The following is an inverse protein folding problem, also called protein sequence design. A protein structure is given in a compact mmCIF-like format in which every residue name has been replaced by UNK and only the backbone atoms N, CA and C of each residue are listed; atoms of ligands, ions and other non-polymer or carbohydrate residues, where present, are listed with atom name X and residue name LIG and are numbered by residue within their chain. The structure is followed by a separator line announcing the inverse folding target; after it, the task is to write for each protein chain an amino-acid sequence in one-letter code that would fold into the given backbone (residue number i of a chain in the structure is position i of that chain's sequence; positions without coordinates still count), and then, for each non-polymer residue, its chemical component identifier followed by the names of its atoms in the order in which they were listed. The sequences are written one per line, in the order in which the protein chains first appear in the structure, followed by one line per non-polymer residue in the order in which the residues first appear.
data_IF_578487271663
#
_entry.id   IF_578487271663
#
_cell.length_a   1.000
_cell.length_b   1.000
_cell.length_c   1.000
_cell.angle_alpha   90.00
_cell.angle_beta   90.00
_cell.angle_gamma   90.00
#
_symmetry.space_group_name_H-M   'P 1'
#
loop_
_entity.id
_entity.type
_entity.pdbx_description
1 polymer ?
#
# COMPACT_ATOMS: atom_id res chain seq x y z
N UNK A 1 10.22 -7.89 -11.52
CA UNK A 1 9.18 -7.89 -10.43
C UNK A 1 8.17 -6.44 -10.44
N UNK A 2 7.75 -6.22 -9.73
CA UNK A 2 7.01 -4.69 -9.59
C UNK A 2 7.20 -4.88 -7.86
N UNK A 3 7.05 -3.42 -7.37
CA UNK A 3 7.32 -2.72 -5.99
C UNK A 3 6.38 -1.99 -6.05
N UNK A 4 6.19 -1.22 -4.82
CA UNK A 4 5.65 0.04 -4.37
C UNK A 4 6.22 0.50 -3.07
N UNK A 5 5.88 1.52 -2.50
CA UNK A 5 6.28 2.07 -1.49
C UNK A 5 5.35 1.20 -0.43
N UNK A 6 6.07 0.58 0.80
CA UNK A 6 5.27 -0.52 1.42
C UNK A 6 4.44 0.12 2.42
N UNK A 7 4.48 1.66 2.58
CA UNK A 7 3.60 2.62 3.33
C UNK A 7 2.37 2.43 2.18
N UNK A 8 2.62 2.98 1.41
CA UNK A 8 1.55 2.87 -0.09
C UNK A 8 0.51 1.94 -0.18
N UNK A 9 1.03 0.95 -0.37
CA UNK A 9 0.42 -0.67 -0.25
C UNK A 9 -0.43 -0.86 1.03
N UNK A 10 -0.55 0.06 2.51
CA UNK A 10 -0.93 -0.55 3.25
C UNK A 10 -2.24 0.50 3.07
N UNK A 11 -1.98 1.65 3.11
CA UNK A 11 -3.32 2.79 2.37
C UNK A 11 -4.56 2.20 1.14
N UNK A 12 -3.54 1.51 0.07
CA UNK A 12 -4.09 1.26 -0.95
C UNK A 12 -5.53 -0.43 -0.14
N UNK A 13 -4.67 -1.11 0.16
CA UNK A 13 -5.14 -1.83 1.12
C UNK A 13 -6.47 -1.53 1.59
N UNK A 14 -6.23 -0.55 3.00
CA UNK A 14 -7.26 -0.26 3.44
C UNK A 14 -8.60 0.23 2.86
N UNK A 15 -8.40 0.82 1.85
CA UNK A 15 -9.24 1.61 0.82
C UNK A 15 -9.97 0.49 0.14
N UNK A 16 -9.09 -0.24 -0.08
CA UNK A 16 -10.05 -1.36 -1.31
C UNK A 16 -10.69 -2.44 -0.47
N UNK A 17 -10.17 -2.55 0.71
CA UNK A 17 -11.02 -4.03 1.72
C UNK A 17 -11.54 -3.54 2.88
N UNK A 18 -11.39 -2.32 3.10
CA UNK A 18 -12.18 -1.74 4.42
C UNK A 18 -12.99 0.03 4.16
N UNK A 19 -12.57 0.34 2.57
CA UNK A 19 -13.70 1.15 2.44
C UNK A 19 -13.12 2.53 2.88
N UNK A 20 -12.01 2.46 3.32
CA UNK A 20 -11.06 3.64 3.89
C UNK A 20 -11.82 4.23 4.67
N UNK A 21 -12.69 3.62 6.03
CA UNK A 21 -12.96 3.83 7.18
C UNK A 21 -14.58 4.04 6.96
N UNK A 22 -14.65 4.43 6.12
CA UNK A 22 -16.78 4.57 5.42
C UNK A 22 -16.99 3.17 6.43
N UNK A 23 -18.35 3.56 6.81
CA UNK A 23 -19.32 2.37 6.99
C UNK A 23 -19.52 1.37 6.32
N UNK A 24 -19.59 0.06 6.45
CA UNK A 24 -19.59 -0.86 6.04
C UNK A 24 -20.90 -1.25 6.39
N UNK A 25 -22.12 -1.53 5.15
CA UNK A 25 -22.72 -2.66 5.26
C UNK A 25 -22.98 -3.80 4.52
N UNK A 26 -23.38 -4.23 5.59
CA UNK A 26 -22.89 -5.78 5.25
C UNK A 26 -23.85 -6.62 4.07
N UNK A 27 -24.90 -5.91 3.50
CA UNK A 27 -25.50 -6.25 2.38
C UNK A 27 -24.85 -5.89 1.41
N UNK A 28 -24.70 -4.64 1.05
CA UNK A 28 -23.90 -4.26 0.04
C UNK A 28 -22.26 -4.67 -0.45
N UNK A 29 -21.70 -5.15 0.71
CA UNK A 29 -20.14 -5.95 0.46
C UNK A 29 -20.27 -7.00 1.57
N UNK A 30 -21.01 -8.24 0.79
CA UNK A 30 -20.56 -9.06 1.29
C UNK A 30 -19.65 -10.51 1.63
N UNK A 31 -19.03 -10.54 0.55
CA UNK A 31 -17.68 -10.92 0.05
C UNK A 31 -16.41 -10.08 1.06
N UNK A 32 -16.88 -9.03 0.64
CA UNK A 32 -15.50 -8.02 1.51
C UNK A 32 -15.75 -8.34 3.50
N UNK A 33 -16.73 -8.06 3.77
CA UNK A 33 -17.09 -8.55 4.81
C UNK A 33 -16.47 -9.98 5.53
N UNK A 34 -17.11 -10.90 4.56
CA UNK A 34 -16.81 -12.37 5.01
C UNK A 34 -15.22 -12.44 4.93
N UNK A 35 -14.62 -12.41 3.74
CA UNK A 35 -13.03 -12.25 3.67
C UNK A 35 -12.39 -11.49 4.51
N UNK A 36 -12.54 -10.05 4.52
CA UNK A 36 -11.51 -8.97 5.28
C UNK A 36 -11.90 -8.77 6.86
N UNK A 37 -13.28 -8.21 6.71
CA UNK A 37 -13.93 -7.45 7.82
C UNK A 37 -14.38 -8.39 8.92
N UNK A 38 -14.75 -9.71 8.95
CA UNK A 38 -14.92 -10.39 9.99
C UNK A 38 -14.03 -11.38 10.42
N UNK A 39 -13.19 -11.70 9.81
CA UNK A 39 -11.34 -12.25 10.46
C UNK A 39 -10.87 -10.92 11.25
N UNK A 40 -11.16 -9.53 10.97
CA UNK A 40 -10.61 -8.55 11.17
C UNK A 40 -11.23 -8.17 12.80
N UNK A 41 -12.46 -8.20 12.48
CA UNK A 41 -13.21 -7.67 13.93
C UNK A 41 -13.01 -9.10 15.28
N UNK A 42 -12.93 -10.47 14.40
CA UNK A 42 -12.73 -11.32 15.30
C UNK A 42 -11.36 -11.46 16.26
N UNK A 43 -10.18 -10.94 15.50
CA UNK A 43 -8.85 -10.75 16.16
C UNK A 43 -8.46 -9.81 17.21
N UNK A 44 -9.53 -8.57 16.89
CA UNK A 44 -9.50 -7.54 17.74
C UNK A 44 -10.54 -7.58 18.50
N UNK A 45 -10.87 -8.58 18.50
CA UNK A 45 -12.22 -8.47 19.98
C UNK A 45 -13.39 -7.89 19.88
N UNK A 46 -13.65 -7.34 18.84
CA UNK A 46 -15.00 -6.70 18.43
C UNK A 46 -15.73 -7.33 18.21
N UNK A 47 -16.67 -7.66 18.71
CA UNK A 47 -18.11 -8.36 18.53
C UNK A 47 -19.24 -7.68 17.32
N UNK A 48 -20.02 -8.08 16.94
CA UNK A 48 -20.97 -7.86 15.39
C UNK A 48 -21.73 -7.88 15.63
N UNK A 49 -21.80 -7.25 17.19
CA UNK A 49 -23.62 -7.31 17.81
C UNK A 49 -24.27 -5.79 17.20
N UNK A 50 -23.96 -4.58 16.60
CA UNK A 50 -24.29 -3.84 15.64
C UNK A 50 -23.47 -3.46 14.98
N UNK A 51 -24.31 -3.16 13.80
CA UNK A 51 -24.05 -2.52 12.24
C UNK A 51 -24.64 -1.01 12.90
N UNK A 52 -24.13 -0.35 12.27
CA UNK A 52 -22.40 0.12 11.11
C UNK A 52 -21.78 -0.06 12.34
N UNK A 53 -20.65 -1.03 11.41
CA UNK A 53 -19.61 -0.65 11.93
C UNK A 53 -18.53 -0.13 11.29
N UNK A 54 -17.50 0.67 11.56
CA UNK A 54 -16.50 1.45 11.32
C UNK A 54 -15.14 0.91 11.24
N UNK A 55 -14.40 1.06 10.88
CA UNK A 55 -13.42 0.17 10.87
C UNK A 55 -12.33 1.35 9.99
N UNK A 56 -10.90 1.53 11.02
CA UNK A 56 -10.31 2.63 11.34
C UNK A 56 -9.09 2.05 10.77
N UNK A 57 -8.02 3.05 10.27
CA UNK A 57 -7.33 2.56 9.81
C UNK A 57 -5.74 2.06 10.65
N UNK A 58 -5.93 2.77 12.00
CA UNK A 58 -4.92 2.42 12.97
C UNK A 58 -5.75 0.43 13.09
N UNK A 59 -7.25 0.46 13.22
CA UNK A 59 -7.15 -1.04 13.40
C UNK A 59 -6.75 -1.99 12.54
N UNK A 60 -7.04 -1.34 11.21
CA UNK A 60 -6.79 -2.35 10.11
C UNK A 60 -4.98 -2.24 9.86
N UNK A 61 -4.44 -1.52 10.31
CA UNK A 61 -2.80 -2.15 10.68
C UNK A 61 -2.43 -2.27 11.82
N UNK A 62 -3.50 -2.45 13.53
CA UNK A 62 -3.26 -3.83 14.56
C UNK A 62 -4.05 -5.14 13.73
N UNK A 63 -4.37 -4.81 12.95
CA UNK A 63 -4.59 -6.47 12.43
C UNK A 63 -3.95 -6.77 11.60
N UNK A 64 -3.20 -6.14 10.62
CA UNK A 64 -2.20 -6.57 9.46
C UNK A 64 -0.70 -6.65 10.22
N UNK A 65 -0.51 -5.92 11.49
CA UNK A 65 0.29 -6.38 12.07
C UNK A 65 0.30 -7.86 12.88
N UNK A 66 -1.38 -8.16 13.64
CA UNK A 66 -1.42 -9.90 14.22
C UNK A 66 -1.75 -10.44 13.09
N UNK A 67 -2.36 -10.75 12.03
CA UNK A 67 -2.23 -11.75 10.75
C UNK A 67 -1.07 -12.12 10.47
N UNK A 68 -0.08 -13.16 10.65
CA UNK A 68 1.22 -14.07 9.99
C UNK A 68 -0.07 -14.36 8.72
N UNK A 69 1.32 -14.24 8.10
CA UNK A 69 1.25 -13.95 6.63
C UNK A 69 0.77 -14.96 5.19
N UNK A 70 -0.44 -14.56 5.62
CA UNK A 70 -1.24 -15.44 4.50
C UNK A 70 -1.67 -14.50 3.83
N UNK A 71 -2.33 -13.27 3.55
CA UNK A 71 -2.54 -11.74 3.11
C UNK A 71 -1.31 -11.11 2.45
N UNK A 72 -1.54 -11.99 1.23
CA UNK A 72 -0.57 -11.06 0.02
C UNK A 72 -0.65 -9.06 0.35
N UNK A 73 -2.19 -8.28 0.09
CA UNK A 73 -1.99 -7.13 0.30
C UNK A 73 -1.26 -6.55 1.41
N UNK A 74 -1.11 -6.93 2.48
CA UNK A 74 -0.46 -6.58 3.38
C UNK A 74 0.97 -7.37 4.30
N UNK A 75 1.11 -8.19 3.26
CA UNK A 75 2.46 -9.35 3.20
C UNK A 75 3.76 -8.42 2.97
N UNK A 76 4.86 -7.73 3.68
CA UNK A 76 6.21 -7.41 3.22
C UNK A 76 6.38 -7.96 1.54
N UNK A 77 6.98 -7.16 0.62
CA UNK A 77 7.65 -7.45 -0.55
C UNK A 77 8.91 -8.75 -0.75
N UNK A 78 9.70 -8.50 0.20
CA UNK A 78 10.44 -9.44 0.47
C UNK A 78 10.26 -10.58 0.72
N UNK A 79 9.14 -10.91 1.78
CA UNK A 79 8.47 -12.40 1.65
C UNK A 79 8.11 -13.04 0.75
N UNK A 80 7.02 -11.99 0.04
CA UNK A 80 6.31 -11.77 -1.41
C UNK A 80 7.15 -13.00 -2.16
N UNK A 81 8.06 -12.12 -2.40
CA UNK A 81 8.99 -12.35 -3.72
C UNK A 81 10.13 -12.83 -3.71
N UNK A 82 10.69 -12.78 -2.10
CA UNK A 82 11.85 -13.44 -2.17
C UNK A 82 12.96 -13.15 -3.08
N UNK A 83 13.39 -11.79 -3.48
CA UNK A 83 14.36 -10.80 -4.40
C UNK A 83 15.50 -11.40 -3.75
N UNK A 84 15.96 -12.07 -2.62
CA UNK A 84 17.22 -12.20 -2.21
C UNK A 84 17.64 -13.65 -2.98
N UNK A 85 16.51 -14.27 -2.89
CA UNK A 85 16.83 -15.63 -3.38
C UNK A 85 16.16 -16.44 -5.12
N UNK A 86 16.07 -15.23 -5.34
CA UNK A 86 15.43 -15.45 -6.97
C UNK A 86 16.27 -14.69 -7.94
N UNK A 87 16.78 -14.12 -9.29
CA UNK A 87 17.17 -13.84 -9.54
C UNK A 87 16.30 -12.77 -10.97
N UNK A 88 15.78 -11.65 -10.34
CA UNK A 88 15.29 -10.57 -10.92
C UNK A 88 16.08 -9.80 -12.13
N UNK A 89 15.81 -9.96 -13.37
CA UNK A 89 16.56 -8.93 -14.06
C UNK A 89 16.09 -7.84 -13.77
N UNK A 90 14.81 -7.24 -13.64
CA UNK A 90 14.33 -6.32 -13.56
C UNK A 90 13.22 -6.31 -12.39
N UNK A 91 13.82 -5.17 -11.64
CA UNK A 91 12.55 -4.74 -10.77
C UNK A 91 12.14 -3.31 -11.32
N UNK A 92 10.42 -3.18 -11.07
CA UNK A 92 9.88 -2.27 -11.70
C UNK A 92 9.21 -1.25 -10.02
N UNK A 93 9.06 0.06 -10.36
CA UNK A 93 8.17 0.85 -9.44
C UNK A 93 6.76 1.21 -9.64
N UNK A 94 6.15 0.92 -8.98
CA UNK A 94 4.36 1.37 -9.27
C UNK A 94 4.66 3.09 -9.43
N UNK A 95 5.37 3.25 -8.86
CA UNK A 95 5.58 5.02 -8.51
C UNK A 95 6.15 5.74 -9.95
N UNK A 96 7.25 5.23 -11.18
CA UNK A 96 7.25 4.82 -11.82
C UNK A 96 6.87 4.06 -13.22
N UNK A 97 6.04 3.50 -12.98
CA UNK A 97 6.13 2.14 -13.80
C UNK A 97 5.03 2.37 -15.32
N UNK A 98 5.20 3.87 -15.84
CA UNK A 98 5.06 4.09 -17.15
C UNK A 98 6.38 4.29 -17.90
N UNK A 99 7.27 5.08 -17.15
CA UNK A 99 8.55 5.13 -17.20
C UNK A 99 9.55 3.73 -17.47
N UNK A 100 9.18 2.33 -16.46
CA UNK A 100 9.75 1.41 -16.69
C UNK A 100 9.27 0.32 -17.48
N UNK A 101 7.81 0.50 -17.94
CA UNK A 101 7.77 -0.46 -19.20
C UNK A 101 8.10 -0.10 -20.42
N UNK A 102 7.98 1.83 -20.53
CA UNK A 102 8.76 2.19 -21.80
C UNK A 102 9.65 1.61 -21.77
N UNK A 103 10.79 1.69 -20.93
CA UNK A 103 12.46 1.47 -20.81
C UNK A 103 12.06 0.09 -21.66
N UNK A 104 11.61 -1.02 -20.42
CA UNK A 104 11.81 -2.05 -20.77
C UNK A 104 10.88 -2.62 -21.93
N UNK A 105 10.20 -2.10 -22.57
CA UNK A 105 9.62 -2.08 -24.17
C UNK A 105 10.76 -2.04 -25.44
N UNK A 106 11.64 -1.06 -24.88
CA UNK A 106 12.77 -0.66 -26.09
C UNK A 106 13.84 -2.06 -25.69
N UNK A 107 14.19 -1.88 -24.55
CA UNK A 107 15.20 -3.11 -24.31
C UNK A 107 14.80 -4.50 -24.64
N UNK A 108 13.14 -5.12 -24.70
CA UNK A 108 12.93 -6.53 -25.07
C UNK A 108 12.70 -5.97 -26.58
N UNK A 109 12.67 -4.97 -27.39
CA UNK A 109 12.13 -5.14 -28.56
C UNK A 109 10.63 -5.14 -29.10
N UNK A 110 10.54 -4.82 -27.92
CA UNK A 110 8.93 -4.98 -28.11
C UNK A 110 8.13 -3.77 -29.08
N UNK A 111 8.05 -4.15 -30.23
CA UNK A 111 7.65 -3.27 -31.49
C UNK A 111 5.60 -2.96 -31.34
N UNK A 112 5.05 -2.81 -30.34
CA UNK A 112 3.67 -2.79 -29.83
C UNK A 112 3.32 -2.34 -28.03
N UNK A 113 3.70 -1.16 -27.97
CA UNK A 113 3.17 -0.72 -26.79
C UNK A 113 2.26 -0.08 -26.91
N UNK A 114 1.04 -0.88 -26.28
CA UNK A 114 -0.42 -0.97 -25.56
C UNK A 114 0.07 0.19 -24.99
N UNK A 115 -0.90 1.68 -25.16
CA UNK A 115 -0.59 2.55 -24.12
C UNK A 115 -1.17 2.09 -22.84
N UNK A 116 0.05 1.71 -22.09
CA UNK A 116 -0.49 1.03 -20.58
C UNK A 116 -0.61 2.08 -19.56
N UNK A 117 -1.67 3.17 -20.10
CA UNK A 117 -1.87 3.58 -18.55
C UNK A 117 -2.20 2.66 -17.42
N UNK A 118 -2.14 3.07 -15.96
CA UNK A 118 -1.95 2.13 -14.77
C UNK A 118 -3.73 2.75 -14.69
N UNK A 119 -4.42 1.54 -15.07
CA UNK A 119 -5.70 1.20 -14.36
C UNK A 119 -6.04 1.51 -12.64
N UNK A 120 -5.36 2.52 -12.24
CA UNK A 120 -5.83 2.69 -11.06
C UNK A 120 -7.24 1.94 -10.75
N UNK A 121 -7.36 0.72 -9.87
CA UNK A 121 -8.47 0.56 -9.53
C UNK A 121 -9.63 1.41 -8.51
N UNK A 122 -9.09 2.97 -8.29
CA UNK A 122 -9.90 4.28 -7.59
C UNK A 122 -11.24 4.20 -8.67
N UNK A 123 -12.52 3.36 -8.36
CA UNK A 123 -13.35 4.41 -8.74
C UNK A 123 -13.36 5.89 -8.21
N UNK A 124 -13.28 6.64 -8.89
CA UNK A 124 -12.89 8.11 -8.70
C UNK A 124 -11.64 9.19 -9.20
N UNK A 125 -12.33 9.84 -10.15
CA UNK A 125 -11.41 10.92 -10.54
C UNK A 125 -10.49 10.77 -11.76
N UNK A 126 -10.96 10.70 -13.05
CA UNK A 126 -9.77 11.29 -14.27
C UNK A 126 -9.56 12.51 -13.50
N UNK A 127 -8.72 12.57 -13.30
CA UNK A 127 -7.59 13.97 -12.83
C UNK A 127 -6.97 14.01 -14.66
N UNK A 128 -8.07 14.76 -15.18
CA UNK A 128 -7.13 15.05 -16.72
C UNK A 128 -6.34 16.47 -15.97
N UNK A 129 -5.16 15.58 -15.72
CA UNK A 129 -4.02 17.06 -15.64
C UNK A 129 -2.50 16.19 -15.68
N UNK A 130 -2.35 16.51 -17.22
CA UNK A 130 -0.65 16.58 -17.54
C UNK A 130 -0.12 17.27 -17.19
N UNK A 131 -0.27 18.26 -16.33
CA UNK A 131 0.84 18.97 -15.91
C UNK A 131 1.96 17.86 -15.22
N UNK A 132 3.45 17.23 -16.17
CA UNK A 132 4.29 17.18 -16.02
C UNK A 132 4.96 18.02 -15.53
N UNK A 133 4.40 18.15 -13.83
CA UNK A 133 5.51 18.51 -12.66
C UNK A 133 6.88 17.78 -12.75
N UNK A 134 8.02 18.12 -12.95
CA UNK A 134 9.35 17.80 -13.00
C UNK A 134 9.32 17.47 -11.74
N UNK A 135 8.92 16.49 -11.02
CA UNK A 135 8.91 15.83 -9.73
C UNK A 135 10.50 15.14 -9.66
N UNK A 136 11.12 15.82 -8.45
CA UNK A 136 12.61 15.63 -8.29
C UNK A 136 12.86 13.78 -8.57
N UNK A 137 13.63 13.46 -9.09
CA UNK A 137 14.38 12.05 -9.19
C UNK A 137 14.14 11.46 -8.15
N UNK A 138 14.51 11.69 -6.84
CA UNK A 138 13.92 11.16 -5.22
C UNK A 138 12.54 11.13 -5.18
N UNK A 139 11.73 12.05 -5.63
CA UNK A 139 9.81 12.25 -4.83
C UNK A 139 9.59 10.83 -5.51
N UNK A 140 9.70 9.98 -6.23
CA UNK A 140 9.02 8.57 -6.40
C UNK A 140 9.68 7.43 -5.21
N UNK A 141 10.34 7.89 -4.39
CA UNK A 141 10.98 7.17 -3.65
C UNK A 141 10.21 7.37 -2.15
N UNK A 142 9.42 8.58 -2.10
CA UNK A 142 9.06 9.09 -0.52
C UNK A 142 7.54 8.58 -0.48
N UNK A 143 7.08 9.03 0.33
CA UNK A 143 5.52 8.38 0.78
C UNK A 143 4.76 9.28 0.05
N UNK A 144 3.62 9.28 -1.13
CA UNK A 144 2.78 9.90 -1.62
C UNK A 144 1.91 10.78 0.01
N UNK A 145 2.48 12.35 -0.79
CA UNK A 145 1.33 13.27 0.22
C UNK A 145 0.02 12.79 0.66
N UNK A 146 -0.47 12.67 0.09
CA UNK A 146 -1.73 12.21 0.40
C UNK A 146 -2.13 11.32 1.35
N UNK A 147 -1.13 10.03 1.12
CA UNK A 147 -1.09 9.12 1.99
C UNK A 147 -0.48 9.73 3.54
N UNK A 148 0.37 10.13 3.50
CA UNK A 148 0.79 10.88 5.15
C UNK A 148 -0.07 11.31 5.57
N UNK A 149 -0.87 11.49 5.89
CA UNK A 149 -2.14 11.87 6.82
C UNK A 149 -2.83 10.80 7.50
N UNK A 150 -2.61 9.25 6.61
CA UNK A 150 -3.52 8.39 7.57
C UNK A 150 -1.82 7.87 8.29
N UNK A 151 -0.97 8.37 8.54
CA UNK A 151 0.06 7.89 9.44
C UNK A 151 0.45 8.73 10.21
N UNK A 152 0.60 10.00 10.50
CA UNK A 152 0.03 11.46 10.88
C UNK A 152 -0.77 11.09 12.42
N UNK A 153 -1.84 10.51 12.24
CA UNK A 153 -3.21 10.41 13.01
C UNK A 153 -2.85 9.21 13.94
N UNK A 154 -1.57 8.28 13.28
CA UNK A 154 -1.38 7.24 14.77
C UNK A 154 -1.01 7.41 15.44
N UNK A 155 -0.70 6.37 16.85
CA UNK A 155 -0.30 6.49 17.69
C UNK A 155 1.45 5.84 17.40
N UNK A 156 2.60 6.78 18.06
CA UNK A 156 3.74 6.13 17.41
C UNK A 156 4.49 4.82 18.18
N UNK A 157 3.63 4.56 18.97
CA UNK A 157 4.30 2.76 19.17
C UNK A 157 3.59 1.95 17.83
N UNK A 158 2.90 1.95 17.13
CA UNK A 158 1.73 1.93 16.50
C UNK A 158 3.00 1.80 15.60
N UNK A 159 3.05 3.29 14.70
CA UNK A 159 3.86 3.47 13.56
C UNK A 159 4.98 3.10 13.82
N UNK A 160 5.82 2.94 14.55
CA UNK A 160 7.39 2.39 14.99
C UNK A 160 6.69 0.70 14.71
N UNK A 161 5.94 0.56 15.20
CA UNK A 161 6.02 -1.48 14.59
C UNK A 161 5.63 -1.55 13.50
N UNK A 162 4.76 -0.79 12.49
CA UNK A 162 4.23 -0.74 11.39
C UNK A 162 5.82 -0.58 10.14
N UNK A 163 6.50 0.61 10.87
CA UNK A 163 7.78 1.15 9.69
C UNK A 163 8.61 -0.47 10.36
N UNK A 164 8.77 -0.70 11.47
CA UNK A 164 9.61 -1.90 11.27
C UNK A 164 9.78 -3.35 11.14
N UNK A 165 8.18 -3.58 10.78
CA UNK A 165 7.50 -4.88 10.12
C UNK A 165 8.02 -4.55 8.23
N UNK A 166 8.02 -3.36 8.07
CA UNK A 166 8.69 -3.31 6.58
C UNK A 166 9.91 -2.89 6.31
N UNK A 167 10.90 -2.77 7.09
CA UNK A 167 12.14 -2.29 7.01
C UNK A 167 12.55 -2.54 6.20
N UNK A 168 12.74 -4.00 6.25
CA UNK A 168 13.40 -4.84 4.82
C UNK A 168 12.74 -4.25 3.42
N UNK A 169 11.75 -4.24 3.46
CA UNK A 169 11.10 -3.43 2.19
C UNK A 169 11.77 -1.98 1.59
N UNK A 170 11.96 -1.23 2.65
CA UNK A 170 12.35 -0.32 2.93
C UNK A 170 13.42 0.28 2.02
N UNK A 171 14.29 -0.51 2.69
CA UNK A 171 16.19 -0.52 2.57
C UNK A 171 16.35 -1.31 1.14
N UNK A 172 15.74 -2.66 0.58
CA UNK A 172 16.11 -3.29 -0.47
C UNK A 172 15.87 -2.59 -1.48
N UNK A 173 14.78 -1.72 -1.54
CA UNK A 173 14.23 -0.64 -2.65
C UNK A 173 14.29 0.22 -2.74
N UNK A 174 15.23 0.72 -1.53
CA UNK A 174 15.49 2.04 -1.39
C UNK A 174 14.57 3.71 -1.31
N UNK A 175 13.45 2.85 -0.75
CA UNK A 175 12.04 3.80 -0.42
C UNK A 175 12.44 4.79 0.75
N UNK A 176 12.00 5.74 1.16
CA UNK A 176 12.37 6.93 2.02
C UNK A 176 11.05 6.82 2.96
N UNK A 177 11.55 7.12 4.23
CA UNK A 177 10.16 7.85 4.94
C UNK A 177 10.20 9.02 5.22
N UNK A 178 9.02 9.84 4.94
CA UNK A 178 9.17 11.16 5.07
C UNK A 178 9.58 11.78 6.58
N UNK A 179 10.06 12.45 6.65
CA UNK A 179 10.53 13.32 7.95
C UNK A 179 10.00 13.81 8.90
N UNK A 180 8.38 13.86 8.45
CA UNK A 180 7.75 14.14 8.90
C UNK A 180 6.70 12.84 10.13
N UNK A 181 7.14 11.73 9.45
CA UNK A 181 7.12 10.34 10.19
C UNK A 181 7.98 10.02 10.86
N UNK A 182 8.99 10.06 10.39
CA UNK A 182 10.29 9.82 11.35
C UNK A 182 10.38 10.34 12.96
N UNK A 183 10.16 11.33 13.05
CA UNK A 183 9.88 12.58 13.90
C UNK A 183 9.25 11.87 14.84
N UNK A 184 8.22 11.88 14.86
CA UNK A 184 7.34 10.71 15.51
C UNK A 184 7.67 9.34 16.34
N UNK A 185 8.63 8.50 15.63
CA UNK A 185 9.03 7.62 16.23
C UNK A 185 10.24 7.58 16.95
N UNK A 186 11.02 8.54 16.85
CA UNK A 186 11.88 9.17 18.00
C UNK A 186 11.58 9.83 19.67
N UNK A 187 11.33 8.52 20.05
CA UNK A 187 10.93 9.10 21.60
C UNK A 187 11.99 8.05 22.39
#
# INVERSE_FOLDING_TARGET
MTVRHPLSRLVSAFRDKFGGGNTLVKAMHPSKYRVFWRPALKALGKSNKKAPIQFTFAEFLQFALYTRPTNTHWRSMAEICSPCSLSYQYILKLETFSEDLAFLAVKLNITRVINIHQRNNQKGEKTTDDTRTTRSTTDHLTLDPAYVKYYLQLPPRLLANVIKKYRLDLELFGYKIPPALVNRIRI
#
